data_IF_531192844471
#
_entry.id   IF_531192844471
#
_cell.length_a   1.000
_cell.length_b   1.000
_cell.length_c   1.000
_cell.angle_alpha   90.00
_cell.angle_beta   90.00
_cell.angle_gamma   90.00
#
_symmetry.space_group_name_H-M   'P 1'
#
loop_
_entity.id
_entity.type
_entity.pdbx_description
1 polymer ?
#
# COMPACT_ATOMS: atom_id res chain seq x y z
N UNK A 1 -72.55 -19.46 -17.18
CA UNK A 1 -71.10 -19.34 -17.89
C UNK A 1 -70.18 -18.74 -16.31
N UNK A 2 -69.33 -20.15 -15.80
CA UNK A 2 -68.69 -19.68 -15.13
C UNK A 2 -67.17 -19.38 -15.53
N UNK A 3 -67.13 -17.91 -15.66
CA UNK A 3 -65.09 -17.69 -16.12
C UNK A 3 -64.54 -18.26 -14.70
N UNK A 4 -63.20 -18.79 -15.52
CA UNK A 4 -62.06 -19.51 -14.19
C UNK A 4 -61.25 -18.53 -14.95
N UNK A 5 -60.84 -17.04 -13.42
CA UNK A 5 -59.35 -16.57 -13.79
C UNK A 5 -58.47 -17.56 -13.57
N UNK A 6 -57.62 -17.38 -14.58
CA UNK A 6 -56.04 -18.65 -14.62
C UNK A 6 -55.50 -17.24 -13.85
N UNK A 7 -54.92 -17.26 -12.18
CA UNK A 7 -53.58 -16.16 -11.95
C UNK A 7 -52.75 -16.90 -12.15
N UNK A 8 -52.20 -16.27 -13.34
CA UNK A 8 -50.18 -16.47 -13.69
C UNK A 8 -49.88 -16.21 -12.42
N UNK A 9 -49.02 -17.04 -11.56
CA UNK A 9 -48.13 -15.63 -10.50
C UNK A 9 -46.59 -15.98 -11.24
N UNK A 10 -46.47 -14.73 -12.21
CA UNK A 10 -44.92 -14.37 -12.54
C UNK A 10 -43.90 -14.71 -11.72
N UNK A 11 -42.71 -16.42 -11.00
CA UNK A 11 -41.94 -16.07 -10.26
C UNK A 11 -40.61 -14.86 -10.79
N UNK A 12 -40.66 -13.42 -9.92
CA UNK A 12 -40.00 -12.81 -10.15
C UNK A 12 -38.66 -13.63 -9.78
N UNK A 13 -37.68 -14.35 -10.40
CA UNK A 13 -36.04 -14.96 -10.03
C UNK A 13 -35.44 -13.53 -10.14
N UNK A 14 -35.26 -13.09 -8.85
CA UNK A 14 -34.07 -12.01 -9.14
C UNK A 14 -32.57 -12.82 -9.07
N UNK A 15 -32.43 -13.02 -9.95
CA UNK A 15 -30.86 -12.73 -10.17
C UNK A 15 -30.08 -12.05 -8.94
N UNK A 16 -30.02 -12.39 -8.38
CA UNK A 16 -28.58 -11.84 -7.45
C UNK A 16 -27.32 -11.73 -8.41
N UNK A 17 -27.11 -10.94 -9.59
CA UNK A 17 -25.77 -11.05 -9.63
C UNK A 17 -24.72 -10.26 -8.45
N UNK A 18 -24.02 -11.15 -7.40
CA UNK A 18 -23.36 -10.92 -6.32
C UNK A 18 -22.09 -11.28 -7.30
N UNK A 19 -21.41 -10.13 -8.33
CA UNK A 19 -19.82 -10.30 -8.60
C UNK A 19 -19.58 -10.98 -7.50
N UNK A 20 -18.49 -12.58 -7.92
CA UNK A 20 -18.03 -12.77 -7.19
C UNK A 20 -16.61 -12.46 -6.91
N UNK A 21 -16.41 -11.51 -5.93
CA UNK A 21 -15.08 -10.91 -4.99
C UNK A 21 -14.83 -11.77 -4.20
N UNK A 22 -14.41 -13.15 -4.62
CA UNK A 22 -13.58 -14.17 -3.59
C UNK A 22 -12.70 -13.79 -3.00
N UNK A 23 -11.66 -13.11 -3.79
CA UNK A 23 -10.31 -12.52 -2.97
C UNK A 23 -10.30 -10.89 -2.27
N UNK A 24 -11.34 -10.24 -2.45
CA UNK A 24 -11.61 -9.18 -1.27
C UNK A 24 -11.61 -9.33 -0.42
N UNK A 25 -11.38 -8.02 0.57
CA UNK A 25 -11.93 -7.82 2.53
C UNK A 25 -13.25 -8.68 2.95
N UNK A 26 -13.19 -9.57 3.50
CA UNK A 26 -14.29 -10.22 3.68
C UNK A 26 -14.25 -10.57 5.15
N UNK A 27 -15.31 -11.09 5.88
CA UNK A 27 -15.39 -11.33 7.50
C UNK A 27 -14.67 -12.83 7.64
N UNK A 28 -14.24 -13.91 6.48
CA UNK A 28 -13.08 -14.93 6.57
C UNK A 28 -11.58 -14.21 6.52
N UNK A 29 -11.72 -13.56 5.49
CA UNK A 29 -10.48 -13.07 4.82
C UNK A 29 -10.65 -10.98 5.70
N UNK A 30 -9.92 -10.77 6.39
CA UNK A 30 -10.50 -8.95 6.76
C UNK A 30 -9.67 -8.04 5.85
N UNK A 31 -8.40 -8.83 5.83
CA UNK A 31 -7.50 -8.13 4.67
C UNK A 31 -7.55 -8.21 2.95
N UNK A 32 -8.70 -9.28 2.64
CA UNK A 32 -8.83 -10.03 1.61
C UNK A 32 -7.61 -11.00 1.24
N UNK A 33 -7.30 -11.90 0.29
CA UNK A 33 -6.32 -12.72 -0.33
C UNK A 33 -5.86 -12.26 -1.66
N UNK A 34 -4.15 -13.21 -1.67
CA UNK A 34 -4.02 -12.79 -3.28
C UNK A 34 -4.74 -13.98 -4.57
N UNK A 35 -5.33 -13.42 -5.31
CA UNK A 35 -5.78 -13.96 -6.75
C UNK A 35 -4.85 -15.07 -7.50
N UNK A 36 -5.21 -15.84 -7.63
CA UNK A 36 -4.55 -16.99 -8.20
C UNK A 36 -3.52 -16.90 -9.23
N UNK A 37 -4.64 -15.26 -10.01
CA UNK A 37 -4.80 -15.13 -11.71
C UNK A 37 -3.52 -13.91 -11.48
N UNK A 38 -2.96 -13.67 -10.14
CA UNK A 38 -2.43 -12.22 -10.36
C UNK A 38 -1.29 -12.79 -10.39
N UNK A 39 -0.38 -12.13 -11.17
CA UNK A 39 1.18 -11.79 -11.01
C UNK A 39 1.63 -12.42 -9.70
N UNK A 40 2.42 -13.38 -9.31
CA UNK A 40 3.04 -14.24 -8.27
C UNK A 40 3.68 -12.98 -7.36
N UNK A 41 4.23 -11.89 -7.91
CA UNK A 41 4.45 -10.90 -7.08
C UNK A 41 3.64 -10.58 -6.46
N UNK A 42 2.50 -10.46 -6.36
CA UNK A 42 1.42 -10.09 -5.36
C UNK A 42 1.90 -10.38 -3.80
N UNK A 43 2.79 -11.73 -3.47
CA UNK A 43 2.55 -12.13 -2.28
C UNK A 43 4.14 -11.37 -1.97
N UNK A 44 4.93 -10.50 -2.48
CA UNK A 44 6.13 -9.58 -2.01
C UNK A 44 5.87 -8.86 -0.70
N UNK A 45 4.52 -8.22 -1.02
CA UNK A 45 3.58 -7.35 0.47
C UNK A 45 2.96 -8.80 1.36
N UNK A 46 3.28 -10.15 1.48
CA UNK A 46 2.16 -10.78 2.15
C UNK A 46 2.94 -10.50 3.35
N UNK A 47 3.76 -10.35 3.44
CA UNK A 47 4.35 -9.93 5.32
C UNK A 47 4.25 -9.32 6.26
N UNK A 48 3.40 -7.89 5.39
CA UNK A 48 2.94 -6.67 5.71
C UNK A 48 1.50 -7.09 5.78
N UNK A 49 0.70 -7.90 5.68
CA UNK A 49 -0.79 -7.85 5.29
C UNK A 49 -1.45 -7.86 7.06
N UNK A 50 -2.32 -6.98 6.95
CA UNK A 50 -2.96 -7.05 8.46
C UNK A 50 -2.33 -5.29 8.90
N UNK A 51 -2.97 -5.05 10.18
CA UNK A 51 -2.62 -4.17 10.96
C UNK A 51 -1.35 -3.92 11.98
N UNK A 52 -0.67 -3.17 11.78
CA UNK A 52 0.56 -3.29 12.85
C UNK A 52 0.56 -1.52 13.51
N UNK A 53 0.96 -1.78 14.75
CA UNK A 53 1.10 -0.43 15.80
C UNK A 53 2.10 0.12 15.31
N UNK A 54 2.48 1.32 14.80
CA UNK A 54 3.76 1.50 14.39
C UNK A 54 4.35 2.78 15.14
N UNK A 55 5.53 3.22 15.14
CA UNK A 55 6.30 4.79 15.61
C UNK A 55 6.84 5.19 14.44
N UNK A 56 6.53 6.59 13.73
CA UNK A 56 7.12 7.31 13.21
C UNK A 56 7.42 8.15 13.25
N UNK A 57 9.36 8.28 12.81
CA UNK A 57 10.41 9.28 12.83
C UNK A 57 10.50 10.47 11.99
N UNK A 58 10.51 11.63 12.24
CA UNK A 58 11.34 12.10 10.75
C UNK A 58 12.03 13.02 11.57
N UNK A 59 13.79 13.22 10.71
CA UNK A 59 14.82 13.20 11.19
C UNK A 59 14.58 14.93 10.61
N UNK A 60 14.78 15.72 11.90
CA UNK A 60 15.09 17.33 12.10
C UNK A 60 16.20 17.74 10.88
N UNK A 61 16.20 19.55 10.72
CA UNK A 61 17.11 20.13 10.20
C UNK A 61 18.75 20.09 11.04
N UNK A 62 18.54 19.66 12.05
CA UNK A 62 19.62 19.23 13.12
C UNK A 62 20.62 18.20 12.74
N UNK A 63 19.85 17.33 12.14
CA UNK A 63 20.03 15.98 11.88
C UNK A 63 19.75 14.88 12.73
N UNK A 64 19.46 15.30 13.68
CA UNK A 64 18.56 13.92 14.67
C UNK A 64 17.16 13.62 14.47
N UNK A 65 16.47 12.47 14.55
CA UNK A 65 15.40 11.57 15.10
C UNK A 65 14.57 12.87 15.97
N UNK A 66 13.40 12.94 15.38
CA UNK A 66 12.56 13.56 16.38
C UNK A 66 11.93 12.66 17.05
N UNK A 67 11.06 12.94 17.99
CA UNK A 67 10.23 12.26 18.93
C UNK A 67 9.04 11.55 17.48
N UNK A 68 9.20 10.40 18.43
CA UNK A 68 7.95 9.55 17.21
C UNK A 68 6.52 9.94 17.58
N UNK A 69 5.86 9.80 16.22
CA UNK A 69 4.73 10.10 15.88
C UNK A 69 4.01 8.29 16.39
N UNK A 70 2.49 7.70 17.23
CA UNK A 70 2.23 6.90 17.20
C UNK A 70 1.06 6.83 16.01
N UNK A 71 0.86 6.17 14.96
CA UNK A 71 0.14 5.45 14.01
C UNK A 71 -0.11 4.02 14.23
N UNK A 72 -1.08 3.81 13.13
CA UNK A 72 -1.60 2.41 12.61
C UNK A 72 -1.44 2.33 11.27
N UNK A 73 -0.60 1.37 10.70
CA UNK A 73 -0.11 0.91 9.31
C UNK A 73 -0.96 -0.39 8.97
N UNK A 74 -1.96 -0.15 8.11
CA UNK A 74 -2.69 -1.09 7.56
C UNK A 74 -2.36 -1.61 6.58
N UNK A 75 -2.50 -3.02 5.53
CA UNK A 75 -1.79 -3.48 4.49
C UNK A 75 -2.87 -4.44 4.14
N UNK A 76 -3.61 -4.56 2.71
CA UNK A 76 -4.78 -5.00 2.60
C UNK A 76 -4.69 -5.63 1.05
N UNK A 77 -5.43 -6.93 0.44
CA UNK A 77 -5.14 -6.68 -0.67
C UNK A 77 -6.73 -6.08 -1.01
N UNK A 78 -6.46 -5.48 -2.95
CA UNK A 78 -7.52 -4.92 -3.59
C UNK A 78 -7.67 -5.70 -5.05
N UNK A 79 -8.73 -4.54 -5.08
CA UNK A 79 -9.20 -5.39 -6.88
C UNK A 79 -9.55 -6.61 -7.00
N UNK A 80 -10.21 -7.42 -5.87
CA UNK A 80 -10.31 -8.91 -5.79
C UNK A 80 -8.72 -9.21 -6.29
N UNK A 81 -7.82 -9.37 -5.11
CA UNK A 81 -6.65 -9.78 -4.83
C UNK A 81 -5.58 -9.30 -5.87
N UNK A 82 -5.99 -8.41 -6.98
CA UNK A 82 -5.35 -8.24 -7.89
C UNK A 82 -4.05 -6.73 -7.85
N UNK A 83 -3.81 -6.51 -6.47
CA UNK A 83 -3.09 -5.36 -6.16
C UNK A 83 -3.41 -5.24 -4.55
N UNK A 84 -2.37 -4.14 -3.96
CA UNK A 84 -2.37 -3.70 -2.58
C UNK A 84 -2.20 -2.70 -2.28
N UNK A 85 -3.36 -2.51 -1.34
CA UNK A 85 -3.04 -0.92 -0.54
C UNK A 85 -2.74 -1.39 0.89
N UNK A 86 -2.04 0.44 1.32
CA UNK A 86 -2.03 0.20 2.39
C UNK A 86 -2.86 1.96 3.03
N UNK A 87 -2.78 1.99 3.67
CA UNK A 87 -3.18 3.25 4.47
C UNK A 87 -2.66 2.94 6.06
N UNK A 88 -2.27 5.07 6.50
CA UNK A 88 -1.71 4.88 7.64
C UNK A 88 -2.95 5.89 8.73
N UNK A 89 -2.94 6.05 9.93
CA UNK A 89 -3.57 6.68 10.28
C UNK A 89 -2.55 7.12 11.66
N UNK A 90 -2.39 8.47 11.78
CA UNK A 90 -1.10 8.92 12.90
C UNK A 90 -2.24 9.78 13.83
N UNK A 91 -1.69 9.77 14.81
CA UNK A 91 -2.11 10.22 16.43
C UNK A 91 -2.30 12.24 15.78
N UNK A 92 -1.55 12.45 14.73
CA UNK A 92 -1.37 13.84 14.75
C UNK A 92 -2.48 14.01 13.78
N UNK A 93 -3.07 13.42 13.20
CA UNK A 93 -4.46 13.44 12.29
C UNK A 93 -3.96 13.39 10.96
N UNK A 94 -2.81 13.40 10.50
CA UNK A 94 -2.03 13.30 9.42
C UNK A 94 -2.25 11.02 8.65
N UNK A 95 -3.09 11.46 7.72
CA UNK A 95 -3.30 10.07 7.30
C UNK A 95 -3.09 9.79 5.54
N UNK A 96 -2.40 8.94 5.49
CA UNK A 96 -1.88 8.70 3.92
C UNK A 96 -2.04 7.24 3.38
N UNK A 97 -1.68 6.72 2.04
CA UNK A 97 -1.65 5.78 1.91
C UNK A 97 -0.90 5.52 0.89
N UNK A 98 -0.87 4.32 0.54
CA UNK A 98 -0.63 3.91 -1.45
C UNK A 98 -1.73 3.04 -2.15
N UNK A 99 -1.52 3.04 -3.09
CA UNK A 99 -2.13 1.66 -4.14
C UNK A 99 -0.84 0.99 -5.12
N UNK A 100 -0.86 -0.17 -4.69
CA UNK A 100 0.54 -0.42 -5.73
C UNK A 100 -0.20 -1.59 -6.50
N UNK A 101 0.40 -1.63 -8.14
CA UNK A 101 -0.17 -2.67 -8.94
C UNK A 101 1.48 -3.33 -9.53
N UNK A 102 2.08 -4.64 -9.78
CA UNK A 102 2.15 -5.26 -9.83
C UNK A 102 2.29 -4.99 -11.99
N UNK A 103 2.97 -4.73 -12.56
CA UNK A 103 3.15 -4.42 -14.28
C UNK A 103 3.78 -5.47 -14.26
N UNK A 104 3.42 -6.59 -15.19
CA UNK A 104 4.30 -7.50 -15.66
C UNK A 104 5.15 -7.26 -16.78
N UNK A 105 4.84 -6.78 -17.90
CA UNK A 105 5.15 -5.86 -19.11
C UNK A 105 6.72 -5.03 -18.39
N UNK A 106 6.81 -4.29 -17.31
CA UNK A 106 7.74 -3.80 -16.84
C UNK A 106 8.55 -4.24 -15.74
N UNK A 107 8.39 -5.50 -15.34
CA UNK A 107 8.71 -6.19 -14.23
C UNK A 107 8.62 -5.44 -13.04
N UNK A 108 7.96 -4.85 -12.69
CA UNK A 108 8.18 -3.99 -11.55
C UNK A 108 6.39 -3.49 -10.77
N UNK A 109 7.29 -2.95 -9.63
CA UNK A 109 5.78 -2.58 -8.77
C UNK A 109 5.74 -0.73 -8.94
N UNK A 110 4.35 -0.50 -9.18
CA UNK A 110 3.92 0.66 -9.75
C UNK A 110 3.09 1.30 -8.30
N UNK A 111 3.70 2.41 -7.66
CA UNK A 111 3.07 2.74 -6.15
C UNK A 111 2.65 4.06 -6.13
N UNK A 112 1.33 4.63 -6.05
CA UNK A 112 1.07 5.79 -6.00
C UNK A 112 0.42 5.94 -4.55
N UNK A 113 0.95 6.71 -3.94
CA UNK A 113 0.60 8.05 -2.70
C UNK A 113 -0.31 8.88 -2.77
N UNK A 114 -0.55 8.90 -1.58
CA UNK A 114 -1.67 10.00 -1.32
C UNK A 114 -1.62 10.55 0.06
N UNK A 115 -1.89 11.72 0.73
CA UNK A 115 -2.31 11.79 1.84
C UNK A 115 -3.12 13.09 2.39
N UNK A 116 -3.79 12.98 3.62
CA UNK A 116 -4.37 14.32 4.08
C UNK A 116 -3.78 15.44 3.80
N UNK A 117 -2.31 15.96 4.43
CA UNK A 117 -1.95 16.79 3.99
C UNK A 117 -1.70 17.88 2.68
N UNK A 118 -1.70 17.07 1.57
CA UNK A 118 -1.91 17.25 0.36
C UNK A 118 -2.60 17.05 0.21
N UNK A 119 -4.00 17.21 -0.33
CA UNK A 119 -5.13 16.70 -1.19
C UNK A 119 -5.09 17.50 -2.19
N UNK A 120 -5.26 16.67 -3.35
CA UNK A 120 -5.16 17.56 -4.86
C UNK A 120 -4.20 17.44 -5.40
N UNK A 121 -2.98 16.79 -4.41
CA UNK A 121 -1.56 17.24 -5.06
C UNK A 121 -1.91 15.98 -6.81
N UNK A 122 -1.93 16.95 -7.87
CA UNK A 122 -1.73 16.16 -9.05
C UNK A 122 -0.33 16.45 -10.03
N UNK A 123 0.19 15.72 -10.75
CA UNK A 123 0.07 14.16 -10.41
C UNK A 123 0.49 13.40 -9.31
N UNK A 124 -0.43 12.24 -8.29
CA UNK A 124 0.15 11.21 -7.02
C UNK A 124 1.68 11.45 -7.17
N UNK A 125 2.39 11.04 -6.19
CA UNK A 125 4.08 10.75 -5.94
C UNK A 125 3.57 9.43 -6.51
N UNK A 126 4.95 8.87 -7.28
CA UNK A 126 5.10 7.53 -7.90
C UNK A 126 6.16 7.14 -7.55
N UNK A 127 5.80 5.75 -7.06
CA UNK A 127 7.73 4.89 -6.98
C UNK A 127 7.39 3.77 -7.59
N UNK A 128 8.82 3.45 -8.26
CA UNK A 128 8.30 1.94 -8.43
C UNK A 128 10.08 1.49 -8.38
N UNK A 129 10.11 -0.14 -8.43
CA UNK A 129 10.66 -0.51 -7.63
C UNK A 129 10.41 -2.76 -7.80
N UNK A 130 11.35 -3.03 -7.28
CA UNK A 130 10.89 -4.50 -6.33
C UNK A 130 11.30 -5.14 -5.25
N UNK A 131 10.82 -6.58 -4.77
CA UNK A 131 11.38 -7.00 -4.18
C UNK A 131 12.96 -7.44 -4.60
N UNK A 132 14.25 -7.12 -3.79
CA UNK A 132 15.55 -7.36 -3.62
C UNK A 132 15.91 -8.05 -2.67
N UNK A 133 16.00 -8.86 -3.08
CA UNK A 133 16.57 -10.17 -1.43
C UNK A 133 15.65 -10.32 -0.56
N UNK A 134 15.64 -9.74 0.74
CA UNK A 134 14.60 -9.78 1.88
C UNK A 134 14.54 -8.55 1.83
N UNK A 135 13.92 -7.18 0.88
CA UNK A 135 14.08 -6.09 1.33
C UNK A 135 12.78 -5.71 -0.23
N UNK A 136 11.94 -4.98 -0.01
CA UNK A 136 11.35 -4.58 -0.99
C UNK A 136 12.12 -2.64 -1.19
N UNK A 137 12.35 -2.79 -2.22
CA UNK A 137 13.17 -1.34 -2.46
C UNK A 137 12.15 -0.65 -3.73
N UNK A 138 11.87 0.40 -3.31
CA UNK A 138 11.16 1.74 -4.50
C UNK A 138 11.87 2.81 -4.69
N UNK A 139 12.08 3.21 -5.71
CA UNK A 139 13.14 4.76 -6.09
C UNK A 139 11.71 5.78 -7.27
N UNK A 140 11.86 6.89 -6.97
CA UNK A 140 11.31 7.94 -7.61
C UNK A 140 12.54 9.00 -7.68
N UNK A 141 12.85 9.53 -9.42
CA UNK A 141 13.58 10.52 -8.98
C UNK A 141 13.45 11.73 -8.37
N UNK A 142 14.22 12.09 -7.88
CA UNK A 142 14.24 13.32 -6.83
C UNK A 142 15.08 14.18 -6.62
N UNK A 143 15.14 15.51 -6.86
CA UNK A 143 16.26 16.44 -6.87
C UNK A 143 16.39 16.41 -5.28
N UNK A 144 17.51 16.97 -4.68
CA UNK A 144 18.11 17.16 -3.24
C UNK A 144 17.51 18.93 -3.26
N UNK A 145 16.91 19.54 -1.89
CA UNK A 145 16.33 20.69 -1.83
C UNK A 145 17.91 21.60 -2.76
N UNK A 146 18.98 21.47 -2.96
CA UNK A 146 20.30 21.97 -2.92
C UNK A 146 20.33 21.99 -4.91
N UNK A 147 19.60 21.24 -5.15
CA UNK A 147 19.26 21.00 -6.72
C UNK A 147 20.22 19.70 -7.28
N UNK A 148 20.36 19.07 -6.79
CA UNK A 148 21.64 17.95 -7.02
C UNK A 148 20.88 16.46 -7.51
N UNK A 149 20.30 16.04 -8.88
CA UNK A 149 20.02 15.02 -8.82
C UNK A 149 19.79 14.11 -8.23
N UNK A 150 19.24 12.87 -7.90
CA UNK A 150 19.08 11.84 -6.98
C UNK A 150 17.73 11.04 -6.92
N UNK A 151 17.31 10.32 -6.10
CA UNK A 151 16.34 9.49 -6.09
C UNK A 151 15.68 9.57 -4.27
N UNK A 152 14.15 9.74 -4.24
CA UNK A 152 13.48 9.18 -3.01
C UNK A 152 13.45 7.97 -3.23
N UNK A 153 14.64 6.83 -2.34
CA UNK A 153 14.44 5.95 -1.71
C UNK A 153 13.55 5.40 -0.40
N UNK A 154 12.32 4.50 -1.03
CA UNK A 154 12.22 3.55 -0.23
C UNK A 154 11.63 2.64 0.08
N UNK A 155 12.78 1.85 1.55
CA UNK A 155 13.03 0.50 1.94
C UNK A 155 11.98 0.24 2.80
N UNK A 156 11.26 -1.14 2.81
CA UNK A 156 10.76 -1.93 3.61
C UNK A 156 11.66 -3.50 4.01
N UNK A 157 12.02 -3.62 5.30
CA UNK A 157 13.13 -4.29 5.66
C UNK A 157 12.67 -5.04 6.88
N UNK A 158 13.52 -6.40 7.53
CA UNK A 158 13.02 -6.99 8.81
C UNK A 158 11.82 -7.24 8.88
N UNK A 159 11.76 -8.38 8.16
CA UNK A 159 10.11 -8.59 7.75
C UNK A 159 10.16 -9.80 8.95
N UNK A 160 9.00 -10.04 10.04
CA UNK A 160 8.77 -11.00 10.88
C UNK A 160 7.39 -11.18 10.96
N UNK A 161 7.35 -11.92 11.98
CA UNK A 161 5.89 -12.33 12.70
C UNK A 161 5.36 -11.23 13.25
N UNK A 162 6.62 -10.26 13.91
CA UNK A 162 6.32 -9.21 14.74
C UNK A 162 6.07 -8.13 14.80
N UNK A 163 6.44 -8.16 13.46
CA UNK A 163 6.59 -6.55 12.56
C UNK A 163 7.92 -6.45 11.44
N UNK A 164 7.59 -5.38 11.12
CA UNK A 164 8.74 -4.58 10.02
C UNK A 164 9.29 -3.57 10.15
N UNK A 165 10.39 -3.04 9.81
CA UNK A 165 10.83 -1.51 9.39
C UNK A 165 10.49 -0.96 8.53
N UNK A 166 10.41 0.36 8.24
CA UNK A 166 10.62 1.16 6.76
C UNK A 166 11.03 2.46 7.00
N UNK A 167 12.16 2.71 5.74
CA UNK A 167 12.88 3.78 5.53
C UNK A 167 12.84 4.61 4.30
N UNK A 168 12.25 5.61 4.85
CA UNK A 168 12.55 6.74 3.35
C UNK A 168 14.16 7.48 3.53
N UNK A 169 14.79 7.33 2.41
CA UNK A 169 16.04 8.36 2.01
C UNK A 169 16.35 8.85 0.92
N UNK A 170 17.23 10.04 0.81
CA UNK A 170 17.41 10.46 -0.59
C UNK A 170 18.58 10.09 -0.95
N UNK A 171 19.21 9.79 -2.09
CA UNK A 171 20.34 9.10 -2.25
C UNK A 171 20.97 10.13 -4.18
N UNK A 172 22.00 9.95 -3.94
CA UNK A 172 22.26 10.84 -5.39
C UNK A 172 22.58 9.53 -6.47
N UNK A 173 22.40 10.03 -7.33
CA UNK A 173 22.39 9.25 -8.55
C UNK A 173 23.36 7.85 -8.78
N UNK A 174 24.90 8.13 -7.68
CA UNK A 174 25.87 7.29 -7.64
C UNK A 174 25.82 6.45 -6.70
N UNK A 175 24.36 6.52 -5.68
CA UNK A 175 24.36 6.03 -4.17
C UNK A 175 25.72 5.95 -3.45
N UNK A 176 26.19 7.14 -3.33
CA UNK A 176 27.49 7.47 -2.85
C UNK A 176 27.05 8.46 -1.50
N UNK A 177 26.29 8.90 -1.53
CA UNK A 177 25.66 9.57 -0.06
C UNK A 177 24.17 9.08 -0.42
N UNK A 178 23.93 9.08 1.14
CA UNK A 178 22.73 8.54 1.40
C UNK A 178 22.36 10.01 2.60
N UNK A 179 21.26 10.25 2.33
CA UNK A 179 20.72 11.00 3.53
C UNK A 179 18.79 10.71 3.85
N UNK A 180 19.06 9.78 5.16
CA UNK A 180 17.59 8.96 5.85
C UNK A 180 16.93 10.16 6.30
N UNK A 181 15.53 10.61 5.72
CA UNK A 181 14.54 11.53 6.12
C UNK A 181 13.76 11.16 6.76
N UNK A 182 12.74 9.88 7.14
CA UNK A 182 11.93 9.38 7.37
C UNK A 182 11.93 8.22 8.11
N UNK A 183 12.02 7.43 9.16
CA UNK A 183 11.90 5.96 9.39
C UNK A 183 10.64 5.36 10.18
N UNK A 184 10.21 4.67 9.76
CA UNK A 184 8.42 3.94 10.70
C UNK A 184 9.14 2.31 11.21
N UNK A 185 8.87 1.97 12.34
CA UNK A 185 9.08 1.12 12.76
C UNK A 185 8.11 0.28 13.90
N UNK A 186 7.24 -0.92 13.21
CA UNK A 186 5.96 -1.86 13.22
C UNK A 186 6.55 -2.86 14.18
N UNK A 187 4.86 -2.83 14.88
CA UNK A 187 5.00 -4.33 15.86
C UNK A 187 3.33 -4.46 15.59
N UNK A 188 3.46 -6.14 15.48
CA UNK A 188 2.14 -6.88 15.83
C UNK A 188 1.63 -7.17 17.13
#
# INVERSE_FOLDING_TARGET
MKTQITCVLFALISCSCFGQYDYAPSKKYPFGRPNPDAPKQIMDYEAMMGTCQCKSFRKGTDGEWGAPVDMTWTFQYIMNGMGVQDYTLKQDGAHSGSIRQYDADSARWNVHYYSSPAPGAAPLSHWTGNLEEDKIVLYRPQQSPQGYDGFSRLTFYNFSEKGYSWIGEWIDVGNTVVFPFWKIECKR
#
